data_IF_104774710606
#
_entry.id   IF_104774710606
#
_cell.length_a   1.000
_cell.length_b   1.000
_cell.length_c   1.000
_cell.angle_alpha   90.00
_cell.angle_beta   90.00
_cell.angle_gamma   90.00
#
_symmetry.space_group_name_H-M   'P 1'
#
loop_
_entity.id
_entity.type
_entity.pdbx_description
1 polymer ?
#
# COMPACT_ATOMS: atom_id res chain seq x y z
N UNK A 1 21.73 -4.55 0.35
CA UNK A 1 22.03 -4.75 -0.95
C UNK A 1 22.91 -4.01 -1.68
N UNK A 2 23.59 -4.81 -2.80
CA UNK A 2 24.28 -4.28 -3.83
C UNK A 2 23.57 -4.21 -5.37
N UNK A 3 24.75 -3.69 -6.20
CA UNK A 3 23.96 -3.15 -7.57
C UNK A 3 23.70 -4.68 -8.13
N UNK A 4 24.91 -5.51 -7.87
CA UNK A 4 24.84 -6.53 -8.41
C UNK A 4 23.65 -7.58 -7.96
N UNK A 5 23.29 -7.50 -7.42
CA UNK A 5 21.91 -7.97 -6.16
C UNK A 5 20.59 -7.40 -7.23
N UNK A 6 20.49 -6.29 -7.34
CA UNK A 6 19.41 -5.35 -7.74
C UNK A 6 19.43 -6.02 -9.02
N UNK A 7 20.38 -6.02 -10.01
CA UNK A 7 20.62 -6.69 -11.13
C UNK A 7 20.40 -7.94 -11.54
N UNK A 8 20.48 -8.97 -10.81
CA UNK A 8 20.34 -10.66 -11.15
C UNK A 8 18.39 -10.54 -10.17
N UNK A 9 17.99 -10.25 -9.41
CA UNK A 9 16.79 -9.85 -9.39
C UNK A 9 16.07 -9.35 -10.27
N UNK A 10 16.05 -8.10 -11.32
CA UNK A 10 15.77 -8.09 -12.86
C UNK A 10 15.55 -8.92 -14.14
N UNK A 11 16.70 -9.56 -14.06
CA UNK A 11 17.00 -10.89 -14.80
C UNK A 11 16.03 -11.88 -14.34
N UNK A 12 16.00 -12.10 -13.54
CA UNK A 12 14.62 -13.03 -12.34
C UNK A 12 13.60 -12.65 -13.24
N UNK A 13 13.15 -11.36 -12.63
CA UNK A 13 11.96 -10.80 -13.05
C UNK A 13 11.30 -11.19 -14.63
N UNK A 14 12.32 -11.09 -15.27
CA UNK A 14 11.85 -11.18 -17.03
C UNK A 14 11.15 -12.62 -17.40
N UNK A 15 12.03 -13.67 -16.13
CA UNK A 15 11.11 -14.54 -16.70
C UNK A 15 9.89 -15.30 -15.78
N UNK A 16 8.89 -14.16 -15.39
CA UNK A 16 7.73 -14.01 -14.60
C UNK A 16 6.85 -14.22 -15.52
N UNK A 17 5.54 -14.59 -14.68
CA UNK A 17 3.93 -14.68 -15.70
C UNK A 17 4.00 -13.02 -15.47
N UNK A 18 3.23 -12.52 -16.94
CA UNK A 18 3.08 -11.38 -17.47
C UNK A 18 2.43 -10.39 -15.97
N UNK A 19 1.69 -10.97 -15.72
CA UNK A 19 0.66 -10.47 -14.62
C UNK A 19 2.00 -9.84 -13.36
N UNK A 20 2.71 -10.77 -13.31
CA UNK A 20 3.65 -9.89 -12.25
C UNK A 20 4.55 -9.54 -12.80
N UNK A 21 4.83 -9.48 -13.80
CA UNK A 21 6.36 -8.00 -14.23
C UNK A 21 5.67 -6.92 -14.92
N UNK A 22 3.97 -6.61 -14.93
CA UNK A 22 3.45 -5.48 -15.01
C UNK A 22 3.48 -5.17 -13.61
N UNK A 23 2.94 -5.70 -12.20
CA UNK A 23 3.15 -5.79 -10.93
C UNK A 23 4.63 -4.85 -10.49
N UNK A 24 5.64 -6.09 -11.36
CA UNK A 24 6.95 -5.18 -10.80
C UNK A 24 7.10 -4.35 -11.38
N UNK A 25 7.13 -3.95 -12.91
CA UNK A 25 7.27 -2.72 -13.73
C UNK A 25 6.12 -1.51 -13.23
N UNK A 26 5.08 -1.67 -12.59
CA UNK A 26 4.20 -0.44 -11.62
C UNK A 26 4.53 0.31 -10.90
N UNK A 27 5.56 -0.71 -9.51
CA UNK A 27 6.08 -0.77 -8.11
C UNK A 27 7.29 0.13 -8.75
N UNK A 28 8.28 -0.35 -9.49
CA UNK A 28 9.34 0.62 -9.88
C UNK A 28 8.79 2.38 -10.52
N UNK A 29 8.11 2.41 -11.33
CA UNK A 29 8.26 3.47 -11.33
C UNK A 29 7.14 4.02 -10.21
N UNK A 30 6.40 3.89 -9.72
CA UNK A 30 5.86 4.28 -8.39
C UNK A 30 7.49 4.77 -7.40
N UNK A 31 8.05 4.10 -7.35
CA UNK A 31 9.76 4.31 -6.68
C UNK A 31 10.21 5.27 -7.38
N UNK A 32 10.27 5.63 -8.69
CA UNK A 32 11.07 6.42 -9.44
C UNK A 32 10.68 7.90 -9.70
N UNK A 33 8.96 7.52 -9.55
CA UNK A 33 8.42 8.53 -9.41
C UNK A 33 7.96 9.61 -8.19
N UNK A 34 9.15 8.92 -7.28
CA UNK A 34 8.68 9.56 -5.46
C UNK A 34 6.77 9.11 -5.31
N UNK A 35 6.36 8.33 -5.50
CA UNK A 35 5.22 8.24 -5.30
C UNK A 35 4.49 7.15 -3.79
N UNK A 36 5.85 6.70 -3.77
CA UNK A 36 6.05 6.34 -2.01
C UNK A 36 6.66 7.06 -1.35
N UNK A 37 6.19 8.71 -1.35
CA UNK A 37 6.46 9.78 -0.54
C UNK A 37 5.37 9.88 0.05
N UNK A 38 3.88 8.99 0.00
CA UNK A 38 2.88 8.54 0.25
C UNK A 38 2.61 9.65 2.11
N UNK A 39 3.90 9.73 2.59
CA UNK A 39 3.52 10.40 3.93
C UNK A 39 4.53 11.68 4.10
N UNK A 40 4.79 11.93 3.20
CA UNK A 40 5.43 13.52 2.88
C UNK A 40 4.28 14.80 3.21
N UNK A 41 2.84 14.41 3.22
CA UNK A 41 1.77 15.07 2.78
C UNK A 41 1.59 14.97 4.16
N UNK A 42 1.80 13.89 5.39
CA UNK A 42 0.78 13.83 6.44
C UNK A 42 0.70 14.89 7.31
N UNK A 43 -0.19 15.51 8.14
CA UNK A 43 0.39 16.77 9.29
C UNK A 43 0.40 15.53 10.64
N UNK A 44 0.92 16.63 11.28
CA UNK A 44 0.75 15.92 13.05
C UNK A 44 -0.83 15.12 13.47
N UNK A 45 -1.37 16.10 13.00
CA UNK A 45 -2.97 15.44 13.14
C UNK A 45 -3.54 14.22 12.35
N UNK A 46 -2.53 14.15 11.23
CA UNK A 46 -2.98 12.69 10.27
C UNK A 46 -2.42 11.62 11.07
N UNK A 47 -1.04 11.57 11.43
CA UNK A 47 -0.30 10.72 12.48
C UNK A 47 -0.69 10.68 13.99
N UNK A 48 -1.53 11.53 14.56
CA UNK A 48 -2.07 11.44 15.66
C UNK A 48 -3.51 10.72 15.29
N UNK A 49 -4.40 10.72 14.40
CA UNK A 49 -5.60 9.78 13.58
C UNK A 49 -5.05 8.58 13.77
N UNK A 50 -3.98 8.34 12.67
CA UNK A 50 -3.60 6.63 12.70
C UNK A 50 -2.91 6.30 13.74
N UNK A 51 -2.21 7.04 14.98
CA UNK A 51 -2.00 6.33 16.17
C UNK A 51 -3.10 5.53 17.06
N UNK A 52 -4.16 6.68 17.16
CA UNK A 52 -5.41 6.71 17.78
C UNK A 52 -6.19 5.00 17.41
N UNK A 53 -6.62 5.78 16.03
CA UNK A 53 -7.34 4.50 15.22
C UNK A 53 -6.39 2.72 15.45
N UNK A 54 -5.31 2.73 15.50
CA UNK A 54 -4.58 1.41 15.86
C UNK A 54 -4.66 1.26 17.12
N UNK A 55 -4.68 2.29 18.26
CA UNK A 55 -5.33 1.82 19.29
C UNK A 55 -6.80 1.53 19.90
N UNK A 56 -7.56 1.99 18.86
CA UNK A 56 -9.13 1.52 18.64
C UNK A 56 -9.07 0.42 18.40
N UNK A 57 -8.16 -0.15 17.43
CA UNK A 57 -8.23 -1.64 16.46
C UNK A 57 -8.01 -2.86 17.69
N UNK A 58 -6.64 -2.44 18.74
CA UNK A 58 -6.11 -2.72 19.73
C UNK A 58 -7.16 -2.95 20.47
N UNK A 59 -8.21 -2.16 21.23
CA UNK A 59 -9.40 -2.35 21.88
C UNK A 59 -10.29 -3.03 21.11
N UNK A 60 -10.52 -3.16 19.86
CA UNK A 60 -11.64 -3.80 19.42
C UNK A 60 -12.58 -2.93 18.73
N UNK A 61 -12.13 -2.10 18.87
CA UNK A 61 -13.55 -0.83 18.81
C UNK A 61 -13.63 -0.51 17.29
N UNK A 62 -14.16 -1.90 16.43
CA UNK A 62 -14.68 -1.46 15.07
C UNK A 62 -15.88 -1.24 14.90
N UNK A 63 -16.41 -0.09 13.79
CA UNK A 63 -17.33 -0.10 13.64
C UNK A 63 -18.41 -1.86 12.76
N UNK A 64 -19.16 -1.74 13.65
CA UNK A 64 -20.27 -3.14 13.12
C UNK A 64 -20.24 -3.56 11.66
N UNK A 65 -19.91 -4.93 11.12
CA UNK A 65 -19.83 -5.21 10.42
C UNK A 65 -20.85 -5.14 9.49
N UNK A 66 -21.97 -4.81 9.05
CA UNK A 66 -23.61 -4.48 8.53
C UNK A 66 -23.33 -3.29 7.93
N UNK A 67 -22.88 -2.41 9.00
CA UNK A 67 -23.01 -0.91 8.77
C UNK A 67 -21.41 -0.39 7.72
N UNK A 68 -20.40 -1.56 8.00
CA UNK A 68 -19.14 -1.70 6.57
C UNK A 68 -19.44 -2.04 5.36
N UNK A 69 -20.51 -3.42 5.31
CA UNK A 69 -21.06 -3.89 4.23
C UNK A 69 -21.93 -2.69 3.54
N UNK A 70 -22.76 -1.98 4.19
CA UNK A 70 -23.76 -0.69 3.66
C UNK A 70 -22.79 0.09 3.14
N UNK A 71 -21.89 0.45 3.74
CA UNK A 71 -20.51 1.78 3.29
C UNK A 71 -20.28 1.34 1.71
N UNK A 72 -19.98 0.22 1.65
CA UNK A 72 -18.85 -0.57 0.48
C UNK A 72 -19.79 -0.64 -0.42
N UNK A 73 -21.19 -1.25 -0.46
CA UNK A 73 -22.42 -1.09 -1.23
C UNK A 73 -22.72 0.14 -2.07
N UNK A 74 -22.48 1.33 -1.41
CA UNK A 74 -22.64 2.32 -2.01
C UNK A 74 -21.75 2.73 -3.04
N UNK A 75 -20.65 2.41 -3.02
CA UNK A 75 -19.23 2.79 -4.03
C UNK A 75 -19.50 1.81 -4.80
N UNK A 76 -19.49 0.72 -4.76
CA UNK A 76 -19.72 -0.42 -5.64
C UNK A 76 -20.35 0.17 -7.07
N UNK A 77 -20.11 0.69 -8.28
CA UNK A 77 -20.06 0.48 -9.80
C UNK A 77 -20.15 -0.68 -10.16
#
# INVERSE_FOLDING_TARGET
MTKEEIAAVFERAKTWPQEKQEEAVGVLLAIENNEYDDCSDMTEEDWADLEEGLAEADRGEFVPEEEMKAFFARFRR
#
